data_IF_571165626988
#
_entry.id   IF_571165626988
#
_cell.length_a   1.000
_cell.length_b   1.000
_cell.length_c   1.000
_cell.angle_alpha   90.00
_cell.angle_beta   90.00
_cell.angle_gamma   90.00
#
_symmetry.space_group_name_H-M   'P 1'
#
loop_
_entity.id
_entity.type
_entity.pdbx_description
1 polymer ?
#
# COMPACT_ATOMS: atom_id res chain seq x y z
N UNK A 1 8.13 -19.27 11.80
CA UNK A 1 8.05 -18.38 10.71
C UNK A 1 6.26 -18.88 11.04
N UNK A 2 5.75 -17.41 10.30
CA UNK A 2 4.25 -17.36 10.32
C UNK A 2 3.74 -18.19 8.97
N UNK A 3 4.50 -18.08 7.66
CA UNK A 3 4.62 -18.93 6.99
C UNK A 3 4.26 -20.51 7.18
N UNK A 4 4.99 -21.17 7.72
CA UNK A 4 5.03 -22.62 8.11
C UNK A 4 4.25 -22.73 9.32
N UNK A 5 3.94 -21.69 9.98
CA UNK A 5 2.71 -21.77 11.24
C UNK A 5 1.00 -22.22 10.45
N UNK A 6 1.38 -21.66 10.02
CA UNK A 6 -0.16 -21.36 8.98
C UNK A 6 -0.14 -22.43 7.76
N UNK A 7 0.50 -22.93 7.24
CA UNK A 7 0.57 -23.57 5.92
C UNK A 7 -0.70 -24.86 6.07
N UNK A 8 -1.27 -25.29 7.21
CA UNK A 8 -2.34 -26.24 7.12
C UNK A 8 -3.70 -25.86 7.37
N UNK A 9 -3.76 -24.09 7.28
CA UNK A 9 -4.49 -23.36 7.64
C UNK A 9 -6.11 -23.47 6.95
N UNK A 10 -5.84 -23.90 5.66
CA UNK A 10 -6.89 -23.69 4.81
C UNK A 10 -7.12 -22.54 4.17
N UNK A 11 -6.62 -21.12 4.37
CA UNK A 11 -6.34 -20.34 4.01
C UNK A 11 -5.78 -19.89 2.96
N UNK A 12 -6.46 -18.90 1.61
CA UNK A 12 -5.11 -18.99 0.42
C UNK A 12 -4.63 -17.66 0.93
N UNK A 13 -3.43 -18.38 1.46
CA UNK A 13 -1.93 -17.63 1.15
C UNK A 13 -1.50 -17.44 0.00
N UNK A 14 -1.03 -16.62 -0.42
CA UNK A 14 -0.70 -16.45 -1.71
C UNK A 14 0.52 -15.07 -1.42
N UNK A 15 0.86 -14.95 -2.40
CA UNK A 15 1.89 -13.68 -2.55
C UNK A 15 1.62 -12.32 -3.17
N UNK A 16 1.90 -11.46 -2.49
CA UNK A 16 1.20 -10.21 -2.72
C UNK A 16 1.62 -9.71 -3.85
N UNK A 17 2.41 -9.74 -4.86
CA UNK A 17 2.58 -9.53 -5.88
C UNK A 17 1.54 -10.13 -6.79
N UNK A 18 1.14 -11.71 -6.69
CA UNK A 18 -0.10 -11.88 -7.76
C UNK A 18 -1.14 -11.62 -7.43
N UNK A 19 -1.27 -11.05 -6.33
CA UNK A 19 -2.67 -10.56 -5.55
C UNK A 19 -2.44 -8.97 -6.77
N UNK A 20 -1.64 -7.93 -6.37
CA UNK A 20 -1.58 -6.63 -7.59
C UNK A 20 -1.68 -6.80 -8.73
N UNK A 21 -1.37 -8.37 -9.86
CA UNK A 21 -1.22 -8.37 -10.95
C UNK A 21 -2.20 -8.99 -11.64
N UNK A 22 -3.36 -9.74 -10.79
CA UNK A 22 -4.38 -10.32 -11.16
C UNK A 22 -5.63 -9.29 -10.87
N UNK A 23 -5.33 -8.03 -9.53
CA UNK A 23 -6.10 -6.48 -9.52
C UNK A 23 -5.69 -5.53 -10.51
N UNK A 24 -4.74 -5.62 -11.53
CA UNK A 24 -4.02 -4.56 -12.52
C UNK A 24 -4.80 -5.73 -13.61
N UNK A 25 -5.06 -6.57 -13.81
CA UNK A 25 -5.00 -6.93 -15.08
C UNK A 25 -7.11 -6.93 -14.99
N UNK A 26 -7.56 -6.75 -14.26
CA UNK A 26 -8.92 -6.79 -14.08
C UNK A 26 -9.61 -5.48 -14.09
N UNK A 27 -8.39 -4.40 -13.27
CA UNK A 27 -8.81 -2.91 -13.10
C UNK A 27 -8.72 -1.87 -14.06
N UNK A 28 -7.16 -2.51 -14.57
CA UNK A 28 -6.34 -1.53 -14.92
C UNK A 28 -4.84 -1.08 -13.76
N UNK A 29 -3.77 -0.32 -14.56
CA UNK A 29 -3.52 0.04 -13.51
C UNK A 29 -3.88 1.85 -13.46
N UNK A 30 -4.15 1.91 -12.49
CA UNK A 30 -4.48 3.45 -12.00
C UNK A 30 -3.20 4.80 -12.33
N UNK A 31 -4.40 5.84 -12.88
CA UNK A 31 -3.60 7.05 -13.29
C UNK A 31 -3.02 7.69 -11.80
N UNK A 32 -1.59 8.19 -11.58
CA UNK A 32 -1.11 9.03 -10.53
C UNK A 32 -2.02 10.21 -10.28
N UNK A 33 -2.24 10.23 -9.37
CA UNK A 33 -2.83 12.30 -9.26
C UNK A 33 -1.32 13.24 -9.51
N UNK A 34 -1.91 14.15 -9.55
CA UNK A 34 -0.83 15.19 -9.86
C UNK A 34 -0.97 16.30 -8.33
N UNK A 35 0.61 15.86 -7.96
CA UNK A 35 0.58 16.15 -6.45
C UNK A 35 1.59 18.08 -6.55
N UNK A 36 1.01 18.71 -5.71
CA UNK A 36 1.89 19.34 -5.62
C UNK A 36 3.18 19.56 -4.37
N UNK A 37 4.19 20.40 -4.24
CA UNK A 37 5.10 20.46 -3.35
C UNK A 37 4.61 20.64 -1.83
N UNK A 38 3.55 21.26 -1.95
CA UNK A 38 2.90 21.85 -0.83
C UNK A 38 2.39 20.62 0.65
N UNK A 39 2.90 20.15 1.62
CA UNK A 39 2.92 19.37 2.57
C UNK A 39 1.71 19.92 3.19
N UNK A 40 0.88 19.28 3.71
CA UNK A 40 -0.99 19.39 4.17
C UNK A 40 -0.58 18.37 5.26
N UNK A 41 -0.19 17.47 5.72
CA UNK A 41 0.10 16.68 6.85
C UNK A 41 1.16 15.40 6.65
N UNK A 42 1.58 15.17 7.92
CA UNK A 42 2.31 14.19 8.22
C UNK A 42 1.82 13.20 8.77
N UNK A 43 2.50 11.50 8.66
CA UNK A 43 1.86 10.66 9.27
C UNK A 43 3.05 10.34 10.00
N UNK A 44 2.90 10.13 11.77
CA UNK A 44 3.69 10.36 12.54
C UNK A 44 3.11 8.41 12.91
N UNK A 45 4.32 7.94 13.64
CA UNK A 45 4.24 6.62 14.27
C UNK A 45 3.84 6.73 15.44
N UNK A 46 3.58 5.58 16.29
CA UNK A 46 3.42 5.18 17.57
C UNK A 46 4.81 5.88 18.53
N UNK A 47 6.00 6.10 17.84
CA UNK A 47 7.13 6.32 18.33
C UNK A 47 7.45 7.80 18.19
N UNK A 48 7.13 8.08 17.65
CA UNK A 48 7.27 10.02 16.93
C UNK A 48 8.34 10.27 15.39
N UNK A 49 8.16 8.66 14.70
CA UNK A 49 9.31 8.68 13.38
C UNK A 49 8.08 8.99 12.79
N UNK A 50 8.52 10.01 11.23
CA UNK A 50 7.60 10.22 10.29
C UNK A 50 8.00 9.27 9.62
N UNK A 51 6.66 8.78 9.44
CA UNK A 51 7.07 7.64 7.82
C UNK A 51 6.82 8.16 6.81
N UNK A 52 5.63 9.38 6.42
CA UNK A 52 5.43 9.85 5.13
C UNK A 52 4.73 11.11 5.11
N UNK A 53 4.36 11.86 4.18
CA UNK A 53 3.96 13.23 3.81
C UNK A 53 2.90 12.84 2.94
N UNK A 54 1.68 13.69 3.29
CA UNK A 54 0.38 13.72 2.59
C UNK A 54 0.92 15.23 1.66
N UNK A 55 0.67 15.37 0.62
CA UNK A 55 0.89 17.01 -0.20
C UNK A 55 -0.10 16.77 -0.98
N UNK A 56 -0.49 18.30 -1.23
CA UNK A 56 -1.89 18.82 -1.58
C UNK A 56 -2.11 18.52 -3.39
N UNK A 57 -3.15 18.04 -3.50
CA UNK A 57 -3.56 17.71 -4.60
C UNK A 57 -3.69 18.90 -5.68
N UNK A 58 -2.92 18.74 -6.94
CA UNK A 58 -3.35 20.23 -7.87
C UNK A 58 -5.01 20.24 -8.35
N UNK A 59 -5.28 21.51 -8.58
CA UNK A 59 -6.11 21.96 -9.09
C UNK A 59 -6.69 21.45 -10.27
#
# INVERSE_FOLDING_TARGET
DLIEATKDSGLPIRDIHDLKAEIDAICGIPAKPKLSDEAVAVVEWIDGTILDTIRKVEK
#
